data_IF_784930728899
#
_entry.id   IF_784930728899
#
_cell.length_a   1.000
_cell.length_b   1.000
_cell.length_c   1.000
_cell.angle_alpha   90.00
_cell.angle_beta   90.00
_cell.angle_gamma   90.00
#
_symmetry.space_group_name_H-M   'P 1'
#
loop_
_entity.id
_entity.type
_entity.pdbx_description
1 polymer ?
#
# COMPACT_ATOMS: atom_id res chain seq x y z
N UNK A 1 17.00 27.86 35.95
CA UNK A 1 16.45 26.57 35.84
C UNK A 1 14.42 26.64 35.83
N UNK A 2 14.30 26.30 34.66
CA UNK A 2 13.29 26.21 34.58
C UNK A 2 13.02 25.43 33.44
N UNK A 3 12.50 23.94 33.09
CA UNK A 3 12.84 22.64 32.03
C UNK A 3 11.39 23.36 31.23
N UNK A 4 11.10 23.41 30.04
CA UNK A 4 11.19 22.59 28.99
C UNK A 4 9.73 22.45 29.43
N UNK A 5 8.66 22.83 27.99
CA UNK A 5 7.89 22.63 27.29
C UNK A 5 7.29 23.56 26.45
N UNK A 6 6.83 22.47 25.40
CA UNK A 6 6.43 22.99 23.76
C UNK A 6 7.15 22.55 23.13
N UNK A 7 7.45 20.77 22.86
CA UNK A 7 7.92 20.06 21.61
C UNK A 7 7.05 18.95 21.14
N UNK A 8 5.63 19.32 21.06
CA UNK A 8 5.42 17.65 21.09
C UNK A 8 4.11 18.18 19.81
N UNK A 9 4.70 19.38 18.45
CA UNK A 9 4.08 19.56 17.26
C UNK A 9 4.65 17.70 16.31
N UNK A 10 3.45 17.20 16.62
CA UNK A 10 3.67 15.64 15.68
C UNK A 10 4.15 15.53 14.17
N UNK A 11 5.18 15.61 13.79
CA UNK A 11 5.37 16.27 12.41
C UNK A 11 4.79 15.31 11.26
N UNK A 12 3.09 15.08 11.05
CA UNK A 12 3.17 14.32 10.25
C UNK A 12 3.37 14.59 8.57
N UNK A 13 3.99 15.88 8.61
CA UNK A 13 4.42 16.14 7.28
C UNK A 13 5.63 14.97 6.56
N UNK A 14 6.45 14.97 7.85
CA UNK A 14 7.86 14.06 7.35
C UNK A 14 7.58 12.58 6.85
N UNK A 15 6.14 12.31 7.55
CA UNK A 15 5.99 10.39 7.18
C UNK A 15 4.96 10.33 5.68
N UNK A 16 4.53 11.36 5.25
CA UNK A 16 4.02 11.19 4.22
C UNK A 16 5.24 11.70 2.55
N UNK A 17 6.37 12.26 3.31
CA UNK A 17 7.04 12.49 2.18
C UNK A 17 8.16 11.21 1.38
N UNK A 18 7.91 10.09 2.67
CA UNK A 18 8.47 8.43 1.92
C UNK A 18 7.69 7.89 1.53
N UNK A 19 6.56 8.19 1.21
CA UNK A 19 5.35 7.19 0.79
C UNK A 19 5.09 7.44 -1.22
N UNK A 20 5.08 6.48 -1.60
CA UNK A 20 4.52 6.49 -3.15
C UNK A 20 3.83 5.64 -3.20
N UNK A 21 2.58 6.47 -4.12
CA UNK A 21 1.36 6.43 -4.57
C UNK A 21 1.22 5.86 -5.76
N UNK A 22 0.66 4.67 -6.15
CA UNK A 22 0.51 4.08 -7.83
C UNK A 22 -0.49 3.64 -7.77
N UNK A 23 -1.63 3.67 -9.23
CA UNK A 23 -2.23 3.25 -9.51
C UNK A 23 -1.55 2.09 -10.47
N UNK A 24 -2.57 0.85 -10.13
CA UNK A 24 -1.94 -0.39 -10.76
C UNK A 24 -3.30 -1.22 -11.68
N UNK A 25 -2.87 -1.86 -12.32
CA UNK A 25 -3.65 -2.50 -13.69
C UNK A 25 -3.40 -3.63 -13.57
N UNK A 26 -4.24 -4.49 -14.44
CA UNK A 26 -3.61 -6.11 -14.62
C UNK A 26 -3.38 -5.76 -16.26
N UNK A 27 -2.43 -5.10 -16.56
CA UNK A 27 -1.51 -4.86 -17.76
C UNK A 27 -0.86 -5.89 -18.37
N UNK A 28 -0.87 -7.23 -17.84
CA UNK A 28 -0.27 -8.31 -18.34
C UNK A 28 1.43 -7.98 -18.52
N UNK A 29 2.12 -7.06 -17.89
CA UNK A 29 3.62 -7.00 -17.66
C UNK A 29 3.97 -7.37 -16.43
N UNK A 30 5.16 -8.55 -16.35
CA UNK A 30 6.00 -8.78 -15.10
C UNK A 30 5.48 -8.09 -13.71
N UNK A 31 6.08 -6.27 -14.23
CA UNK A 31 6.07 -6.11 -13.14
C UNK A 31 4.60 -5.53 -12.25
N UNK A 32 3.49 -5.54 -12.83
CA UNK A 32 1.83 -4.89 -12.41
C UNK A 32 1.62 -6.18 -12.04
N UNK A 33 2.35 -8.07 -12.37
CA UNK A 33 2.13 -8.92 -11.63
C UNK A 33 2.24 -9.66 -10.21
N UNK A 34 3.90 -8.28 -10.11
CA UNK A 34 4.29 -8.89 -9.22
C UNK A 34 3.46 -7.91 -7.72
N UNK A 35 3.62 -6.84 -8.60
CA UNK A 35 3.07 -5.45 -7.16
C UNK A 35 1.10 -6.05 -7.02
N UNK A 36 0.43 -6.53 -7.78
CA UNK A 36 -0.88 -6.87 -7.94
C UNK A 36 -1.09 -8.59 -7.58
N UNK A 37 0.17 -9.18 -7.01
CA UNK A 37 0.29 -10.33 -6.20
C UNK A 37 0.31 -9.70 -4.94
N UNK A 38 1.57 -8.82 -4.69
CA UNK A 38 1.77 -8.62 -3.58
C UNK A 38 0.74 -8.30 -2.45
N UNK A 39 -0.24 -7.35 -3.45
CA UNK A 39 -1.84 -6.80 -3.01
C UNK A 39 -2.72 -7.61 -2.96
N UNK A 40 -2.72 -8.66 -3.67
CA UNK A 40 -3.50 -9.96 -3.25
C UNK A 40 -2.92 -10.22 -1.83
N UNK A 41 -2.13 -10.23 -1.97
CA UNK A 41 -1.21 -11.26 -0.21
C UNK A 41 -1.90 -10.17 0.81
N UNK A 42 -1.74 -8.68 0.78
CA UNK A 42 -2.29 -8.14 2.19
C UNK A 42 -3.86 -8.37 2.26
N UNK A 43 -4.37 -8.23 0.98
CA UNK A 43 -5.71 -8.06 1.22
C UNK A 43 -6.61 -9.56 1.94
N UNK A 44 -5.88 -10.59 0.92
CA UNK A 44 -6.37 -12.04 1.71
C UNK A 44 -5.40 -12.05 3.10
N UNK A 45 -4.29 -11.62 3.97
CA UNK A 45 -4.48 -11.07 5.36
C UNK A 45 -5.32 -10.55 6.19
N UNK A 46 -5.92 -9.13 5.36
CA UNK A 46 -6.53 -8.23 6.16
C UNK A 46 -8.07 -8.71 5.82
N UNK A 47 -8.43 -9.45 5.13
CA UNK A 47 -9.83 -10.19 5.10
C UNK A 47 -10.18 -11.33 5.07
N UNK A 48 -9.75 -11.97 6.34
CA UNK A 48 -10.08 -13.26 6.38
C UNK A 48 -10.74 -14.32 6.12
N UNK A 49 -12.29 -13.34 5.87
CA UNK A 49 -13.61 -14.05 5.53
C UNK A 49 -13.70 -14.02 4.33
N UNK A 50 -12.84 -13.21 3.23
CA UNK A 50 -12.94 -13.18 1.55
C UNK A 50 -12.13 -14.62 1.24
N UNK A 51 -12.38 -15.91 0.48
CA UNK A 51 -11.86 -16.68 -0.18
C UNK A 51 -10.82 -15.83 -0.93
N UNK A 52 -9.63 -16.39 -0.79
CA UNK A 52 -8.70 -16.58 -1.51
C UNK A 52 -8.67 -16.19 -2.86
N UNK A 53 -9.49 -17.11 -3.20
CA UNK A 53 -9.82 -17.34 -5.05
C UNK A 53 -10.95 -16.39 -5.26
N UNK A 54 -11.71 -15.71 -4.79
CA UNK A 54 -12.21 -14.00 -5.16
C UNK A 54 -11.81 -13.16 -4.81
N UNK A 55 -10.59 -12.45 -3.76
CA UNK A 55 -9.59 -12.07 -3.71
C UNK A 55 -8.78 -11.96 -5.26
N UNK A 56 -8.25 -13.01 -5.29
CA UNK A 56 -7.24 -12.72 -7.16
C UNK A 56 -8.27 -13.01 -8.37
N UNK A 57 -9.98 -12.84 -8.27
CA UNK A 57 -10.25 -13.07 -9.33
C UNK A 57 -10.50 -11.78 -9.23
N UNK A 58 -10.84 -10.81 -8.25
CA UNK A 58 -11.02 -9.49 -8.52
C UNK A 58 -9.36 -8.80 -8.63
N UNK A 59 -8.47 -8.86 -8.04
CA UNK A 59 -7.25 -8.06 -7.80
C UNK A 59 -6.52 -8.66 -9.58
N UNK A 60 -7.14 -9.71 -10.42
CA UNK A 60 -6.14 -9.97 -11.31
C UNK A 60 -7.11 -9.50 -12.85
N UNK A 61 -8.64 -8.79 -12.38
CA UNK A 61 -8.96 -8.46 -13.21
C UNK A 61 -8.62 -7.26 -13.96
N UNK A 62 -8.59 -7.56 -15.53
CA UNK A 62 -8.53 -6.03 -16.08
C UNK A 62 -9.12 -4.83 -16.08
N UNK A 63 -10.12 -4.99 -15.75
CA UNK A 63 -11.54 -3.85 -15.49
C UNK A 63 -11.22 -3.42 -13.83
N UNK A 64 -10.76 -3.84 -13.35
CA UNK A 64 -10.44 -3.43 -11.55
C UNK A 64 -8.84 -2.59 -11.82
N UNK A 65 -9.60 -1.71 -10.78
CA UNK A 65 -7.39 -0.91 -10.37
C UNK A 65 -7.33 -0.94 -9.03
N UNK A 66 -6.05 -0.89 -8.75
CA UNK A 66 -5.80 -0.80 -7.65
C UNK A 66 -4.44 0.09 -7.09
N UNK A 67 -4.85 0.97 -5.97
CA UNK A 67 -3.87 2.05 -5.36
C UNK A 67 -3.26 0.95 -4.27
N UNK A 68 -1.99 1.17 -4.61
CA UNK A 68 -1.02 1.41 -3.97
C UNK A 68 -0.01 2.11 -3.16
N UNK A 69 0.15 1.83 -2.00
CA UNK A 69 0.97 2.77 -1.43
C UNK A 69 2.17 2.24 -1.18
N UNK A 70 3.23 2.38 -1.55
CA UNK A 70 4.91 1.86 -1.12
C UNK A 70 5.50 3.29 -0.41
N UNK A 71 6.07 2.49 0.95
CA UNK A 71 6.91 3.06 2.07
C UNK A 71 8.50 2.86 1.13
N UNK A 72 8.76 4.28 0.76
CA UNK A 72 10.61 4.32 0.59
C UNK A 72 11.31 4.13 1.55
N UNK A 73 12.00 3.53 1.98
CA UNK A 73 12.96 3.05 2.98
C UNK A 73 14.38 4.35 1.82
N UNK A 74 14.08 5.33 1.90
CA UNK A 74 15.65 5.97 1.95
C UNK A 74 16.60 5.82 2.21
N UNK A 75 17.50 4.99 1.95
CA UNK A 75 18.88 4.42 2.37
C UNK A 75 19.53 5.24 2.97
#
# INVERSE_FOLDING_TARGET
>A
MAKSESKEQHDISSSLEKLDFRIITNNATPDSLILLSGLKSIFQRQLPNMSGDYIARLVFDRNHTSLAIFKNKSQ
#
